data_IF_068097810679
#
_entry.id   IF_068097810679
#
_cell.length_a   1.000
_cell.length_b   1.000
_cell.length_c   1.000
_cell.angle_alpha   90.00
_cell.angle_beta   90.00
_cell.angle_gamma   90.00
#
_symmetry.space_group_name_H-M   'P 1'
#
loop_
_entity.id
_entity.type
_entity.pdbx_description
1 polymer ?
#
# COMPACT_ATOMS: atom_id res chain seq x y z
N UNK A 1 7.08 -3.85 -13.22
CA UNK A 1 5.67 -3.15 -13.30
C UNK A 1 4.91 -4.53 -13.38
N UNK A 2 4.24 -4.37 -12.52
CA UNK A 2 2.61 -5.25 -12.25
C UNK A 2 1.94 -4.97 -13.04
N UNK A 3 2.30 -4.81 -14.25
CA UNK A 3 0.57 -4.76 -15.40
C UNK A 3 -0.59 -5.22 -15.32
N UNK A 4 -0.50 -6.26 -14.62
CA UNK A 4 -1.66 -7.30 -14.29
C UNK A 4 -2.28 -7.25 -12.82
N UNK A 5 -1.40 -6.53 -11.97
CA UNK A 5 -1.77 -6.77 -10.53
C UNK A 5 -3.20 -5.77 -10.16
N UNK A 6 -4.12 -6.49 -10.30
CA UNK A 6 -5.82 -5.69 -9.48
C UNK A 6 -5.86 -6.07 -8.19
N UNK A 7 -4.73 -7.06 -7.32
CA UNK A 7 -5.12 -6.92 -6.08
C UNK A 7 -4.00 -7.39 -5.31
N UNK A 8 -3.91 -6.98 -4.04
CA UNK A 8 -2.47 -7.73 -3.04
C UNK A 8 -3.10 -8.92 -2.79
N UNK A 9 -2.48 -10.20 -2.36
CA UNK A 9 -2.98 -10.94 -1.91
C UNK A 9 -3.25 -11.60 -0.37
N UNK A 10 -4.55 -11.82 -0.07
CA UNK A 10 -4.79 -11.85 1.44
C UNK A 10 -3.50 -12.61 1.86
N UNK A 11 -2.48 -13.45 1.99
CA UNK A 11 -1.38 -13.84 2.80
C UNK A 11 -0.56 -12.67 2.85
N UNK A 12 -0.35 -11.94 2.60
CA UNK A 12 0.39 -10.77 2.44
C UNK A 12 0.38 -10.36 3.69
N UNK A 13 -0.64 -10.38 4.73
CA UNK A 13 -1.03 -9.87 6.09
C UNK A 13 -1.07 -11.07 7.42
N UNK A 14 -0.19 -11.83 7.10
CA UNK A 14 0.71 -13.17 7.74
C UNK A 14 1.88 -12.44 7.88
N UNK A 15 3.15 -11.76 6.83
CA UNK A 15 4.00 -11.14 7.75
C UNK A 15 4.19 -10.54 8.47
N UNK A 16 3.57 -10.59 9.76
CA UNK A 16 4.14 -9.69 10.68
C UNK A 16 5.28 -8.97 11.24
N UNK A 17 6.00 -9.87 10.90
CA UNK A 17 7.51 -9.19 10.94
C UNK A 17 8.03 -8.19 9.74
N UNK A 18 7.31 -8.28 8.45
CA UNK A 18 7.47 -7.04 7.99
C UNK A 18 7.64 -5.60 7.85
N UNK A 19 9.04 -5.11 7.75
CA UNK A 19 9.08 -3.62 8.14
C UNK A 19 9.19 -2.81 7.01
N UNK A 20 9.05 -2.90 5.56
CA UNK A 20 9.28 -2.30 4.55
C UNK A 20 8.23 -3.18 3.82
N UNK A 21 7.38 -2.21 2.64
CA UNK A 21 6.46 -2.54 1.83
C UNK A 21 7.10 -1.63 1.01
N UNK A 22 6.79 -2.22 -0.45
CA UNK A 22 7.22 -1.11 -1.66
C UNK A 22 6.17 -1.66 -3.16
N UNK A 23 5.46 -0.81 -3.35
CA UNK A 23 4.80 -1.13 -4.33
C UNK A 23 4.99 -0.22 -5.53
N UNK A 24 5.61 -0.52 -6.80
CA UNK A 24 6.10 0.35 -7.91
C UNK A 24 5.24 0.35 -9.34
N UNK A 25 4.73 0.89 -9.93
CA UNK A 25 4.17 0.85 -11.24
C UNK A 25 3.36 -0.37 -11.74
N UNK A 26 2.04 -0.58 -10.29
CA UNK A 26 1.39 -1.07 -10.45
C UNK A 26 -0.55 -0.54 -10.71
N UNK A 27 -0.62 0.26 -12.29
CA UNK A 27 -1.49 0.40 -12.75
C UNK A 27 -2.67 0.26 -12.44
N UNK A 28 -2.95 -1.17 -12.51
CA UNK A 28 -3.90 -2.05 -12.16
C UNK A 28 -4.25 -2.46 -10.74
N UNK A 29 -3.96 -1.73 -9.73
CA UNK A 29 -4.02 -2.02 -8.28
C UNK A 29 -4.43 -1.27 -8.11
N UNK A 30 -6.17 -1.56 -7.55
CA UNK A 30 -6.95 -0.61 -7.52
C UNK A 30 -7.26 -0.15 -5.50
N UNK A 31 -7.04 -1.15 -4.69
CA UNK A 31 -6.75 -1.12 -3.49
C UNK A 31 -5.54 -2.13 -2.39
N UNK A 32 -6.48 -1.58 -1.73
CA UNK A 32 -5.00 -2.20 -0.52
C UNK A 32 -6.14 -3.39 0.28
N UNK A 33 -5.65 -4.43 0.64
CA UNK A 33 -6.30 -5.63 1.29
C UNK A 33 -6.71 -5.15 2.28
N UNK A 34 -7.90 -5.53 3.25
CA UNK A 34 -8.37 -5.20 4.90
C UNK A 34 -6.97 -5.81 5.88
N UNK A 35 -6.34 -6.69 5.76
CA UNK A 35 -5.47 -7.35 6.28
C UNK A 35 -4.21 -6.78 6.49
N UNK A 36 -4.21 -5.45 5.56
CA UNK A 36 -2.75 -4.23 6.02
C UNK A 36 -2.81 -4.02 7.37
N UNK A 37 -3.48 -4.17 8.10
CA UNK A 37 -3.57 -3.45 9.43
C UNK A 37 -2.79 -4.88 10.72
N UNK A 38 -2.66 -5.66 9.99
CA UNK A 38 -2.18 -6.81 10.74
C UNK A 38 -0.67 -7.08 10.48
N UNK A 39 -0.03 -5.86 9.37
CA UNK A 39 1.11 -5.69 9.42
C UNK A 39 2.22 -4.45 10.88
N UNK A 40 1.56 -5.19 11.42
CA UNK A 40 2.41 -4.25 12.98
C UNK A 40 3.42 -3.82 13.06
N UNK A 41 4.57 -4.60 12.50
CA UNK A 41 5.87 -4.11 12.29
C UNK A 41 6.34 -3.53 11.33
N UNK A 42 5.01 -3.07 10.07
CA UNK A 42 5.79 -2.23 8.70
C UNK A 42 5.77 -0.38 9.63
N UNK A 43 7.45 -0.74 9.18
CA UNK A 43 7.51 0.72 9.48
C UNK A 43 7.55 1.35 8.24
N UNK A 44 7.68 0.81 7.30
CA UNK A 44 7.58 2.03 5.55
C UNK A 44 7.05 1.09 4.84
N UNK A 45 6.09 2.15 4.10
CA UNK A 45 5.16 2.00 2.99
C UNK A 45 5.55 3.19 1.99
N UNK A 46 6.28 2.42 1.15
CA UNK A 46 5.75 2.99 -0.40
C UNK A 46 5.52 2.98 -1.75
N UNK A 47 4.73 3.58 -2.34
CA UNK A 47 3.36 3.34 -2.92
C UNK A 47 3.93 4.27 -4.48
N UNK A 48 4.70 4.20 -5.17
CA UNK A 48 5.15 5.00 -6.20
C UNK A 48 4.81 4.19 -8.07
N UNK A 49 3.80 4.85 -8.91
CA UNK A 49 3.78 5.07 -9.97
C UNK A 49 2.56 3.97 -10.11
N UNK A 50 1.43 4.20 -8.96
CA UNK A 50 0.30 3.51 -8.82
C UNK A 50 -1.13 4.52 -8.48
N UNK A 51 -1.10 5.00 -9.54
CA UNK A 51 -2.41 6.61 -9.51
C UNK A 51 -3.59 5.97 -8.66
N UNK A 52 -4.21 4.66 -8.66
CA UNK A 52 -5.23 4.58 -7.87
C UNK A 52 -5.44 4.04 -6.45
N UNK A 53 -3.81 3.63 -6.10
CA UNK A 53 -3.48 3.26 -5.17
C UNK A 53 -3.10 4.60 -4.21
N UNK A 54 -2.31 5.40 -4.58
CA UNK A 54 -1.90 6.45 -4.33
C UNK A 54 -2.71 7.50 -3.83
N UNK A 55 -3.96 7.58 -4.68
CA UNK A 55 -4.90 8.45 -4.37
C UNK A 55 -5.63 8.24 -2.90
N UNK A 56 -6.00 6.68 -3.03
CA UNK A 56 -7.00 5.80 -1.63
C UNK A 56 -5.85 5.80 -0.63
N UNK A 57 -4.34 5.68 -0.85
CA UNK A 57 -3.59 6.05 0.72
C UNK A 57 -3.30 7.60 0.89
N UNK A 58 -3.93 8.34 0.37
CA UNK A 58 -3.62 9.94 0.76
C UNK A 58 -4.00 10.28 2.71
N UNK A 59 -3.40 10.49 3.10
CA UNK A 59 -3.67 10.74 4.61
C UNK A 59 -5.07 11.14 4.86
N UNK A 60 -5.56 11.20 5.72
CA UNK A 60 -6.81 11.73 6.25
C UNK A 60 -8.10 11.93 5.42
N UNK A 61 -8.11 11.49 3.84
CA UNK A 61 -9.14 11.54 3.29
C UNK A 61 -8.95 10.51 2.01
N UNK A 62 -8.24 9.48 1.94
CA UNK A 62 -7.96 8.35 1.56
C UNK A 62 -9.36 7.06 2.28
N UNK A 63 -9.55 6.22 0.98
CA UNK A 63 -10.70 5.31 1.18
C UNK A 63 -9.74 4.00 2.21
N UNK A 64 -8.41 3.81 1.67
CA UNK A 64 -7.47 2.67 2.13
C UNK A 64 -6.96 3.37 3.09
N UNK A 65 -6.40 4.93 3.47
CA UNK A 65 -5.55 5.35 4.83
C UNK A 65 -6.05 4.43 5.92
N UNK A 66 -7.43 4.44 6.41
CA UNK A 66 -7.35 3.54 8.10
C UNK A 66 -6.83 2.06 7.99
N UNK A 67 -6.38 1.51 7.16
CA UNK A 67 -5.66 0.00 6.50
C UNK A 67 -3.86 0.61 6.67
N UNK A 68 -3.08 1.72 6.62
CA UNK A 68 -1.73 1.68 6.90
C UNK A 68 -1.85 3.00 7.79
N UNK A 69 -2.58 3.50 8.60
CA UNK A 69 -2.51 5.24 9.37
C UNK A 69 -1.48 4.35 10.62
N UNK A 70 -1.47 3.33 10.84
CA UNK A 70 -0.57 2.79 11.48
C UNK A 70 0.97 2.70 11.35
N UNK A 71 0.89 2.81 10.17
CA UNK A 71 2.36 2.84 9.45
C UNK A 71 3.43 4.20 9.56
N UNK A 72 4.52 4.40 10.32
CA UNK A 72 4.83 6.05 11.02
C UNK A 72 5.25 6.20 9.45
N UNK A 73 5.82 5.48 8.17
CA UNK A 73 6.52 5.95 7.15
C UNK A 73 5.44 6.03 6.07
N UNK A 74 4.75 6.77 5.30
CA UNK A 74 4.17 6.83 3.83
C UNK A 74 4.92 7.57 3.03
N UNK A 75 5.38 7.12 1.79
CA UNK A 75 5.75 7.71 1.07
C UNK A 75 4.60 7.49 -0.59
N UNK A 76 4.02 8.49 -1.13
CA UNK A 76 2.98 8.47 -2.27
C UNK A 76 4.09 9.48 -3.40
N UNK A 77 4.20 8.88 -4.08
CA UNK A 77 4.83 9.37 -5.69
C UNK A 77 4.79 8.86 -6.49
N UNK A 78 4.54 9.82 -7.73
CA UNK A 78 4.38 9.78 -9.10
C UNK A 78 5.34 9.93 -9.88
N UNK A 79 5.93 10.13 -11.21
CA UNK A 79 6.67 10.06 -12.15
C UNK A 79 6.05 11.21 -13.19
N UNK A 80 5.68 12.38 -13.39
CA UNK A 80 5.23 13.06 -14.58
C UNK A 80 5.79 12.67 -15.92
#
# INVERSE_FOLDING_TARGET
MCENLEALPDWLASFTSLTKLVIDQCQKLLSLPEGMRSLTSLNKLVVDDCPELERRCQCDIGEDWPKISHVPHVSLSSFD
#
